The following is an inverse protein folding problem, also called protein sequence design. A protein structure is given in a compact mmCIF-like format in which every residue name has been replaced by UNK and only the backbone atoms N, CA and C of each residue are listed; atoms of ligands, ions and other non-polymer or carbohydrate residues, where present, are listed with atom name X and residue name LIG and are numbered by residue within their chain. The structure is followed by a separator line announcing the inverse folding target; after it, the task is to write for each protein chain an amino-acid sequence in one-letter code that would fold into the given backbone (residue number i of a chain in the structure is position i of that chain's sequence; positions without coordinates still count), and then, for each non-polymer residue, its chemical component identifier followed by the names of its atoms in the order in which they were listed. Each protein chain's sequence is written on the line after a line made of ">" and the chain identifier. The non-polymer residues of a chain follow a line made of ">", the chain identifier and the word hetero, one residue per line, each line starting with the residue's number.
data_IF_541672477978
#
_entry.id   IF_541672477978
#
_cell.length_a   1.000
_cell.length_b   1.000
_cell.length_c   1.000
_cell.angle_alpha   90.00
_cell.angle_beta   90.00
_cell.angle_gamma   90.00
#
_symmetry.space_group_name_H-M   'P 1'
#
loop_
_entity.id
_entity.type
_entity.pdbx_description
1 polymer ?
#
# COMPACT_ATOMS: atom_id res chain seq x y z
N UNK A 1 2.69 4.86 -18.33
CA UNK A 1 1.68 4.70 -17.91
C UNK A 1 1.45 6.95 -17.54
N UNK A 2 -0.21 7.57 -17.60
CA UNK A 2 0.28 8.95 -17.55
C UNK A 2 0.12 9.17 -15.31
N UNK A 3 0.76 9.91 -15.54
CA UNK A 3 0.94 10.23 -14.05
C UNK A 3 0.20 10.89 -13.57
N UNK A 4 0.05 10.97 -12.00
CA UNK A 4 -0.91 11.78 -11.71
C UNK A 4 -0.50 12.83 -10.67
N UNK A 5 -0.78 13.68 -9.90
CA UNK A 5 -0.45 14.31 -9.15
C UNK A 5 -0.97 14.00 -7.58
N UNK A 6 0.10 14.38 -6.78
CA UNK A 6 -0.51 13.51 -4.93
C UNK A 6 -1.10 14.55 -4.59
N UNK A 7 -2.07 14.69 -4.44
CA UNK A 7 -3.04 16.00 -3.46
C UNK A 7 -2.38 17.10 -3.93
N UNK A 8 -1.98 18.00 -2.39
CA UNK A 8 -1.25 19.49 -2.47
C UNK A 8 0.18 19.16 -3.19
N UNK A 9 0.88 17.68 -2.87
CA UNK A 9 2.05 17.96 -2.99
C UNK A 9 2.91 17.84 -4.38
N UNK A 10 3.79 18.38 -4.76
CA UNK A 10 4.78 18.49 -5.98
C UNK A 10 4.73 16.93 -6.88
N UNK A 11 4.79 15.78 -6.02
CA UNK A 11 4.72 14.63 -6.15
C UNK A 11 3.88 14.46 -7.57
N UNK A 12 4.64 13.80 -8.57
CA UNK A 12 3.66 12.60 -9.86
C UNK A 12 4.07 11.58 -9.56
N UNK A 13 3.11 10.72 -9.29
CA UNK A 13 3.03 9.28 -9.33
C UNK A 13 2.10 8.33 -10.65
N UNK A 14 2.97 7.36 -11.03
CA UNK A 14 2.52 5.95 -11.63
C UNK A 14 0.99 6.19 -11.07
N UNK A 15 0.20 5.72 -11.92
CA UNK A 15 -1.42 4.99 -10.75
C UNK A 15 -0.65 3.47 -10.52
N UNK A 16 0.04 3.08 -10.29
CA UNK A 16 0.44 1.95 -9.68
C UNK A 16 1.50 2.11 -9.11
N UNK A 17 1.84 2.12 -7.88
CA UNK A 17 3.01 2.02 -6.96
C UNK A 17 3.45 0.44 -6.37
N UNK A 18 4.63 0.18 -6.49
CA UNK A 18 5.24 -1.22 -6.08
C UNK A 18 5.35 -1.48 -4.35
N UNK A 19 4.14 -2.48 -3.78
CA UNK A 19 4.38 -2.33 -2.12
C UNK A 19 4.79 -3.80 -2.19
N UNK A 20 5.77 -3.85 -1.18
CA UNK A 20 7.03 -3.80 -0.47
C UNK A 20 6.86 -5.21 0.41
N UNK A 21 5.35 -5.14 1.35
CA UNK A 21 4.97 -5.68 2.28
C UNK A 21 4.98 -7.20 2.07
N UNK A 22 4.91 -8.11 1.08
CA UNK A 22 5.15 -9.43 1.30
C UNK A 22 6.79 -9.74 0.68
N UNK A 23 7.57 -8.47 0.57
CA UNK A 23 9.09 -9.12 0.84
C UNK A 23 10.08 -8.78 2.20
N UNK A 24 9.04 -8.53 3.41
CA UNK A 24 9.33 -8.45 4.65
C UNK A 24 9.71 -10.22 5.30
N UNK A 25 9.68 -11.30 4.30
CA UNK A 25 9.64 -12.14 4.61
C UNK A 25 8.80 -13.06 6.02
N UNK A 26 8.74 -14.37 6.35
CA UNK A 26 8.08 -14.93 6.94
C UNK A 26 8.23 -15.12 8.69
N UNK A 27 9.44 -14.69 9.10
CA UNK A 27 9.33 -14.68 10.56
C UNK A 27 9.03 -13.58 11.32
N UNK A 28 7.56 -13.01 11.02
CA UNK A 28 7.12 -11.95 12.01
C UNK A 28 5.60 -12.15 11.86
N UNK A 29 4.68 -11.54 12.63
CA UNK A 29 3.64 -11.54 12.88
C UNK A 29 2.68 -11.56 11.89
N UNK A 30 2.83 -10.63 11.06
CA UNK A 30 2.36 -10.43 9.15
C UNK A 30 2.89 -10.83 8.25
N UNK A 31 3.44 -11.80 8.53
CA UNK A 31 4.77 -12.18 7.15
C UNK A 31 3.85 -13.30 6.03
N UNK A 32 4.41 -13.13 5.15
CA UNK A 32 3.75 -14.18 3.47
C UNK A 32 4.48 -15.23 3.54
N UNK A 33 5.13 -16.03 4.75
CA UNK A 33 5.87 -17.10 4.24
C UNK A 33 7.72 -16.39 3.79
N UNK A 34 8.32 -17.36 3.56
CA UNK A 34 9.47 -17.55 3.22
C UNK A 34 9.80 -16.60 2.20
N UNK A 35 10.62 -15.42 2.00
CA UNK A 35 11.25 -14.80 0.95
C UNK A 35 12.59 -14.44 0.12
N UNK A 36 12.94 -14.71 -0.71
CA UNK A 36 14.22 -14.88 -1.42
C UNK A 36 14.52 -13.51 -1.69
N UNK A 37 15.49 -12.53 -1.36
CA UNK A 37 15.99 -11.28 -0.78
C UNK A 37 16.73 -10.80 -2.65
N UNK A 38 16.99 -11.85 -3.20
CA UNK A 38 17.81 -11.63 -5.09
C UNK A 38 16.29 -11.49 -5.69
N UNK A 39 15.24 -12.70 -5.36
CA UNK A 39 14.00 -12.67 -5.94
C UNK A 39 13.55 -10.93 -5.55
N UNK A 40 13.29 -10.50 -4.22
CA UNK A 40 12.68 -9.21 -4.44
C UNK A 40 13.26 -7.92 -4.85
N UNK A 41 14.50 -8.03 -4.74
CA UNK A 41 15.73 -7.13 -5.65
C UNK A 41 15.39 -6.97 -7.06
N UNK A 42 15.09 -8.05 -7.76
CA UNK A 42 14.80 -7.95 -9.59
C UNK A 42 13.49 -7.89 -9.18
N UNK A 43 12.31 -7.71 -7.98
CA UNK A 43 11.06 -7.63 -8.74
C UNK A 43 11.24 -6.09 -8.70
N UNK A 44 11.80 -5.66 -7.52
CA UNK A 44 11.86 -4.15 -7.74
C UNK A 44 12.23 -3.28 -8.76
N UNK A 45 13.77 -3.83 -8.96
CA UNK A 45 14.00 -3.05 -10.90
C UNK A 45 13.51 -3.77 -11.66
N UNK A 46 12.83 -4.53 -11.72
CA UNK A 46 11.50 -4.95 -13.22
C UNK A 46 10.57 -3.88 -12.80
N UNK A 47 9.99 -3.99 -11.67
CA UNK A 47 8.74 -2.72 -11.46
C UNK A 47 9.06 -1.25 -12.00
N UNK A 48 10.67 -1.08 -11.52
CA UNK A 48 11.06 0.42 -12.12
C UNK A 48 10.97 0.48 -13.74
N UNK A 49 11.61 -0.80 -14.53
CA UNK A 49 12.11 -1.16 -15.56
C UNK A 49 10.38 -0.79 -16.45
N UNK A 50 9.53 -1.31 -15.92
CA UNK A 50 7.86 -1.31 -16.67
C UNK A 50 7.11 0.08 -16.30
N UNK A 51 8.22 0.90 -15.54
CA UNK A 51 8.12 2.23 -15.77
C UNK A 51 7.21 2.60 -14.21
N UNK A 52 7.30 2.09 -13.41
CA UNK A 52 6.72 2.19 -11.85
C UNK A 52 8.05 2.75 -11.73
N UNK A 53 6.92 4.50 -10.85
CA UNK A 53 8.36 5.53 -10.49
C UNK A 53 8.34 5.54 -8.92
N UNK A 54 7.60 4.69 -8.10
CA UNK A 54 7.44 5.12 -6.55
C UNK A 54 7.19 4.05 -5.98
N UNK A 55 8.22 3.18 -4.80
CA UNK A 55 7.97 1.97 -4.08
C UNK A 55 7.10 2.50 -2.47
N UNK A 56 6.57 1.72 -1.74
CA UNK A 56 5.89 1.82 -0.46
C UNK A 56 6.39 0.67 0.17
N UNK A 57 7.17 1.30 1.45
CA UNK A 57 7.42 -0.20 2.15
C UNK A 57 7.11 0.41 3.46
N UNK A 58 7.78 -0.37 4.73
CA UNK A 58 7.45 0.07 6.38
C UNK A 58 8.61 -0.64 7.32
N UNK A 59 9.08 0.37 8.10
CA UNK A 59 10.33 -0.35 8.84
C UNK A 59 9.53 -1.83 9.54
N UNK A 60 8.51 -1.89 9.73
CA UNK A 60 7.46 -3.23 10.68
C UNK A 60 7.86 -4.01 9.47
N UNK A 61 8.24 -4.01 8.64
CA UNK A 61 7.64 -5.23 7.13
C UNK A 61 8.96 -6.13 7.44
N UNK A 62 9.05 -6.93 8.14
CA UNK A 62 9.98 -8.00 8.25
C UNK A 62 11.22 -7.29 9.66
N UNK A 63 10.83 -6.54 10.53
CA UNK A 63 11.07 -6.24 11.37
C UNK A 63 12.25 -4.89 11.01
N UNK A 64 12.55 -4.28 9.70
CA UNK A 64 13.47 -3.61 9.30
C UNK A 64 13.59 -4.39 7.82
N UNK A 65 13.98 -5.59 7.80
CA UNK A 65 14.85 -6.83 6.85
C UNK A 65 13.63 -5.58 5.72
N UNK A 66 12.86 -5.65 5.48
CA UNK A 66 12.15 -5.05 4.23
C UNK A 66 12.93 -3.32 3.62
N UNK A 67 13.17 -2.34 4.63
CA UNK A 67 14.20 -1.31 3.92
C UNK A 67 14.99 -1.79 3.86
N UNK A 68 15.78 -2.83 4.43
CA UNK A 68 17.51 -3.31 3.79
C UNK A 68 17.26 -3.27 2.41
N UNK A 69 16.17 -4.75 2.59
CA UNK A 69 16.34 -5.43 0.97
C UNK A 69 15.90 -4.00 -0.45
N UNK A 70 15.07 -3.05 0.16
CA UNK A 70 14.88 -1.57 -1.05
C UNK A 70 16.30 -1.30 -1.03
N UNK A 71 17.18 -0.87 0.14
CA UNK A 71 17.89 0.06 -0.01
C UNK A 71 19.01 -0.66 -0.72
N UNK A 72 19.23 -2.20 -0.60
CA UNK A 72 20.21 -2.81 -1.26
C UNK A 72 19.51 -2.82 -3.09
N UNK A 73 18.60 -3.11 -3.47
CA UNK A 73 17.69 -2.63 -4.80
C UNK A 73 18.22 -1.14 -5.32
N UNK A 74 18.04 0.06 -4.50
CA UNK A 74 18.41 1.34 -5.03
C UNK A 74 19.64 1.24 -5.00
N UNK A 75 20.80 0.77 -4.21
CA UNK A 75 22.30 0.94 -4.61
C UNK A 75 22.60 0.32 -6.01
N UNK A 76 21.65 -0.20 -6.59
CA UNK A 76 22.44 -1.29 -7.54
C UNK A 76 21.50 -0.12 -8.64
N UNK A 77 20.66 0.77 -8.80
CA UNK A 77 20.04 1.60 -9.55
C UNK A 77 21.21 2.70 -10.31
N UNK A 78 22.32 2.62 -10.48
CA UNK A 78 23.07 3.68 -10.76
C UNK A 78 22.26 4.87 -11.39
N UNK A 79 21.89 5.96 -10.69
CA UNK A 79 21.57 7.32 -10.98
C UNK A 79 20.14 6.92 -10.93
N UNK A 80 19.34 6.28 -11.23
CA UNK A 80 17.35 6.22 -11.21
C UNK A 80 17.41 6.39 -9.56
N UNK A 81 16.33 7.20 -9.01
CA UNK A 81 15.99 7.59 -7.86
C UNK A 81 14.50 7.34 -8.28
N UNK A 82 13.51 6.79 -7.65
CA UNK A 82 12.31 6.29 -7.47
C UNK A 82 12.16 6.77 -6.27
N UNK A 83 10.45 7.14 -6.17
CA UNK A 83 9.55 7.81 -5.00
C UNK A 83 9.44 7.13 -3.91
N UNK A 84 9.85 7.13 -2.58
CA UNK A 84 10.12 6.13 -1.91
C UNK A 84 8.71 6.74 -0.81
N UNK A 85 7.98 5.52 -0.25
CA UNK A 85 7.27 6.14 0.60
C UNK A 85 7.53 5.14 2.10
N UNK A 86 7.91 5.04 3.15
CA UNK A 86 7.75 4.44 4.06
C UNK A 86 7.06 5.07 5.33
N UNK A 87 7.25 4.28 6.48
CA UNK A 87 5.97 5.14 7.56
C UNK A 87 7.01 4.88 8.97
N UNK A 88 6.34 5.16 10.30
CA UNK A 88 6.64 5.38 11.33
C UNK A 88 5.37 4.43 12.42
N UNK A 89 5.01 4.89 13.99
CA UNK A 89 4.43 4.42 14.64
C UNK A 89 4.83 2.82 15.06
N UNK A 90 4.79 2.49 14.10
CA UNK A 90 4.80 0.07 14.42
C UNK A 90 5.86 0.08 14.65
N UNK A 91 6.92 0.36 15.78
CA UNK A 91 8.01 0.10 16.52
C UNK A 91 7.78 -1.87 17.04
N UNK A 92 9.03 -2.42 17.20
CA UNK A 92 8.82 -3.84 18.02
C UNK A 92 9.76 -3.74 18.93
N UNK A 93 9.59 -4.74 19.67
CA UNK A 93 10.47 -4.82 20.96
C UNK A 93 11.62 -6.11 20.88
N UNK A 94 12.40 -6.31 21.21
CA UNK A 94 13.90 -7.42 21.04
C UNK A 94 13.38 -8.94 20.75
N UNK A 95 12.09 -9.41 21.24
CA UNK A 95 11.30 -10.77 21.26
C UNK A 95 10.38 -10.94 19.67
N UNK A 96 10.38 -9.49 18.97
CA UNK A 96 9.29 -9.30 17.74
C UNK A 96 8.19 -9.10 18.35
N UNK A 97 7.83 -8.58 19.34
CA UNK A 97 6.35 -7.95 19.79
C UNK A 97 6.39 -6.42 18.86
N UNK A 98 5.03 -6.54 18.29
CA UNK A 98 4.63 -5.55 17.66
C UNK A 98 4.05 -3.89 18.39
N UNK A 99 4.69 -3.24 18.60
CA UNK A 99 4.16 -2.11 19.73
C UNK A 99 3.78 -0.75 19.24
N UNK A 100 2.75 -0.06 19.78
CA UNK A 100 2.80 1.15 18.70
C UNK A 100 3.51 2.51 19.33
N UNK A 101 3.77 3.42 18.87
CA UNK A 101 4.72 4.71 19.18
C UNK A 101 5.00 5.94 18.49
N UNK A 102 4.20 6.62 18.97
CA UNK A 102 3.82 8.07 18.74
C UNK A 102 4.81 8.98 19.40
N UNK A 103 5.16 8.93 20.31
CA UNK A 103 5.81 9.70 21.30
C UNK A 103 7.14 10.50 19.90
N UNK A 104 7.47 11.65 20.37
CA UNK A 104 8.16 12.90 19.24
C UNK A 104 9.69 11.82 19.52
N UNK A 105 10.33 11.47 20.18
CA UNK A 105 11.42 10.61 20.66
C UNK A 105 11.73 9.51 19.53
N UNK A 106 10.32 8.85 19.67
CA UNK A 106 10.53 7.58 18.71
C UNK A 106 10.35 7.70 17.52
N UNK A 107 9.46 8.72 17.24
CA UNK A 107 9.46 9.02 15.35
C UNK A 107 10.57 9.76 14.67
N UNK A 108 11.51 10.31 15.45
CA UNK A 108 12.98 10.81 15.69
C UNK A 108 13.74 9.89 15.33
N UNK A 109 14.05 8.63 16.04
CA UNK A 109 14.52 7.58 15.77
C UNK A 109 14.33 6.73 14.84
N UNK A 110 12.93 6.06 14.47
CA UNK A 110 12.67 5.73 13.21
C UNK A 110 12.33 6.16 12.01
N UNK A 111 12.82 7.97 11.59
CA UNK A 111 12.91 8.30 10.60
C UNK A 111 14.70 8.34 10.48
N UNK A 112 15.72 8.39 11.10
CA UNK A 112 16.85 7.97 11.20
C UNK A 112 17.19 6.71 10.82
N UNK A 113 16.75 5.87 11.77
CA UNK A 113 16.65 4.48 11.12
C UNK A 113 16.56 3.62 9.83
N UNK A 114 14.82 4.37 8.85
CA UNK A 114 14.73 4.32 8.17
C UNK A 114 16.16 4.71 6.85
N UNK A 115 16.00 6.00 7.30
CA UNK A 115 16.92 7.06 6.35
C UNK A 115 18.59 5.67 6.01
N UNK A 116 18.59 5.59 7.22
CA UNK A 116 19.99 4.65 7.46
C UNK A 116 19.83 3.31 6.47
N UNK A 117 18.99 2.61 6.74
CA UNK A 117 18.26 1.34 5.69
C UNK A 117 18.26 1.29 4.05
N UNK A 118 17.59 2.52 4.13
CA UNK A 118 17.09 2.27 2.46
C UNK A 118 18.07 3.45 1.87
N UNK A 119 19.53 3.97 2.51
CA UNK A 119 20.31 4.48 2.03
C UNK A 119 20.31 5.49 1.44
N UNK A 120 19.58 6.65 1.89
CA UNK A 120 18.99 7.70 1.54
C UNK A 120 18.78 8.78 2.39
N UNK A 121 19.51 10.32 1.58
CA UNK A 121 19.33 11.66 2.70
C UNK A 121 18.12 12.42 3.25
N UNK A 122 16.60 11.80 2.29
CA UNK A 122 15.49 12.10 2.49
C UNK A 122 14.45 11.06 2.10
N UNK A 123 13.47 10.93 2.94
CA UNK A 123 12.51 10.01 2.62
C UNK A 123 11.47 10.74 1.46
N UNK A 124 11.21 10.71 0.45
CA UNK A 124 9.86 11.27 -0.53
C UNK A 124 8.81 12.07 0.56
N UNK A 125 7.73 10.46 0.86
CA UNK A 125 6.60 10.09 1.37
C UNK A 125 7.26 9.31 3.11
N UNK A 126 6.23 10.16 4.09
CA UNK A 126 7.04 9.92 5.40
C UNK A 126 5.46 9.58 5.84
N UNK A 127 4.87 8.36 6.81
CA UNK A 127 3.60 8.22 7.31
C UNK A 127 3.29 7.80 8.35
N UNK A 128 2.61 7.96 9.33
CA UNK A 128 1.84 7.33 10.46
C UNK A 128 1.54 6.60 9.76
N UNK A 129 1.98 4.90 10.14
CA UNK A 129 1.10 3.78 10.08
C UNK A 129 -0.25 3.04 10.62
N UNK A 130 -0.44 3.80 11.75
CA UNK A 130 -1.77 3.39 12.50
C UNK A 130 -1.85 4.93 13.32
N UNK A 131 -3.26 5.37 13.67
CA UNK A 131 -3.27 5.94 14.65
C UNK A 131 -3.52 5.53 16.19
N UNK A 132 -1.96 4.82 16.88
CA UNK A 132 -2.29 4.24 17.52
C UNK A 132 -0.89 4.46 18.45
N UNK A 133 -0.96 5.00 20.03
CA UNK A 133 -1.98 5.01 20.46
C UNK A 133 -2.71 6.58 20.41
N UNK A 134 -3.96 6.47 20.05
CA UNK A 134 -5.01 7.53 19.45
C UNK A 134 -4.19 9.33 20.42
N UNK A 135 -4.36 8.83 21.89
CA UNK A 135 -3.95 10.05 22.63
C UNK A 135 -2.60 10.82 22.51
N UNK A 136 -2.05 10.10 21.20
CA UNK A 136 -0.43 10.93 21.15
C UNK A 136 -0.35 11.08 19.64
N UNK A 137 -1.63 10.85 18.68
CA UNK A 137 -1.57 11.43 17.18
C UNK A 137 -0.75 12.63 16.83
N UNK A 138 -0.91 13.65 17.56
CA UNK A 138 -1.11 15.26 17.65
C UNK A 138 0.25 15.47 17.91
N UNK A 139 0.86 14.56 19.11
CA UNK A 139 2.54 14.62 18.89
C UNK A 139 3.40 13.85 18.66
N UNK A 140 3.02 12.61 17.39
CA UNK A 140 3.53 11.88 16.34
C UNK A 140 3.23 13.10 14.94
N UNK A 141 2.22 13.29 14.85
CA UNK A 141 2.03 14.78 13.44
C UNK A 141 2.98 15.35 13.72
N UNK A 142 3.09 16.72 15.04
CA UNK A 142 4.20 17.76 15.17
C UNK A 142 5.32 17.44 14.80
N UNK A 143 5.84 15.67 14.99
CA UNK A 143 7.46 15.32 15.11
C UNK A 143 7.43 15.00 14.07
N UNK A 144 6.74 14.75 13.07
CA UNK A 144 6.38 14.48 11.20
C UNK A 144 6.69 16.07 10.79
N UNK A 145 5.74 16.96 11.46
CA UNK A 145 5.91 18.54 10.77
C UNK A 145 7.33 18.78 11.05
N UNK A 146 8.09 18.71 12.22
CA UNK A 146 9.56 19.17 12.20
C UNK A 146 10.59 18.32 11.27
N UNK A 147 10.36 17.01 11.09
CA UNK A 147 11.02 16.50 9.98
C UNK A 147 10.54 17.03 8.31
N UNK A 148 9.72 17.27 8.27
CA UNK A 148 9.33 18.44 7.20
C UNK A 148 10.06 19.68 6.66
N UNK A 149 9.94 20.21 8.19
CA UNK A 149 11.10 21.77 8.50
C UNK A 149 12.16 21.44 8.18
N UNK A 150 13.15 19.78 8.67
CA UNK A 150 14.43 19.74 8.80
C UNK A 150 15.04 19.50 7.57
N UNK A 151 13.90 18.99 6.51
CA UNK A 151 14.37 18.49 5.52
C UNK A 151 14.45 17.10 4.83
N UNK A 152 14.10 16.23 5.65
CA UNK A 152 14.69 15.09 6.09
C UNK A 152 13.15 14.10 5.61
N UNK A 153 11.81 14.61 5.52
CA UNK A 153 11.00 14.26 5.02
C UNK A 153 10.57 15.50 3.69
N UNK A 154 10.13 15.20 2.71
CA UNK A 154 9.25 15.93 1.89
C UNK A 154 7.74 16.02 2.07
N UNK A 155 7.41 15.09 1.91
CA UNK A 155 5.99 15.06 2.16
C UNK A 155 4.84 14.35 3.40
N UNK A 156 4.50 14.37 4.15
CA UNK A 156 4.18 13.95 5.25
C UNK A 156 2.02 13.50 4.73
N UNK A 157 1.98 11.93 5.82
CA UNK A 157 0.62 11.34 5.31
C UNK A 157 0.69 10.67 6.58
N UNK A 158 -0.77 9.73 6.44
CA UNK A 158 -0.95 9.13 7.62
C UNK A 158 -1.73 7.89 7.00
N UNK A 159 -1.75 6.69 7.37
CA UNK A 159 -2.61 5.43 7.24
C UNK A 159 -3.68 5.18 8.19
N UNK A 160 -4.13 4.81 7.81
CA UNK A 160 -5.50 3.94 8.24
C UNK A 160 -6.41 4.91 9.74
N UNK A 161 -6.18 6.26 8.72
CA UNK A 161 -7.24 7.48 9.96
C UNK A 161 -8.54 7.41 9.37
N UNK A 162 -9.27 7.92 10.29
CA UNK A 162 -10.67 8.45 10.15
C UNK A 162 -10.59 9.66 9.69
N UNK A 163 -11.67 10.18 9.36
CA UNK A 163 -11.70 12.23 9.21
C UNK A 163 -11.62 12.99 10.89
N UNK A 164 -12.17 11.89 11.48
CA UNK A 164 -12.24 12.55 13.00
C UNK A 164 -10.93 12.99 13.15
N UNK A 165 -10.13 12.19 13.08
CA UNK A 165 -8.63 11.66 13.17
C UNK A 165 -7.92 12.94 12.05
N UNK A 166 -7.83 12.71 11.01
CA UNK A 166 -7.51 13.69 9.68
C UNK A 166 -7.98 15.30 10.54
N UNK A 167 -9.28 15.76 10.99
CA UNK A 167 -9.34 17.21 11.27
C UNK A 167 -8.31 17.48 12.29
N UNK A 168 -7.66 16.47 13.34
CA UNK A 168 -7.29 16.86 14.43
C UNK A 168 -5.59 17.19 13.93
N UNK A 169 -5.71 16.55 12.98
CA UNK A 169 -4.17 16.71 12.51
C UNK A 169 -3.86 18.06 11.77
N UNK A 170 -4.87 18.45 10.82
CA UNK A 170 -4.88 19.88 10.08
C UNK A 170 -4.45 21.24 10.55
N UNK A 171 -4.52 21.48 11.73
CA UNK A 171 -4.51 22.45 12.42
C UNK A 171 -2.64 22.73 12.37
N UNK A 172 -1.85 21.48 12.43
CA UNK A 172 -0.85 20.94 12.97
C UNK A 172 0.01 21.49 11.72
N UNK A 173 0.18 20.60 10.68
CA UNK A 173 0.57 20.37 9.60
C UNK A 173 -0.25 19.51 8.51
N UNK A 174 -0.26 20.05 7.40
CA UNK A 174 -1.07 19.16 6.37
C UNK A 174 -1.09 18.58 6.15
N UNK A 175 -2.47 17.68 5.90
CA UNK A 175 -1.99 15.93 5.90
C UNK A 175 -1.62 15.86 4.10
N UNK A 176 -0.72 15.66 3.43
CA UNK A 176 -0.31 15.29 2.30
C UNK A 176 -1.27 14.59 1.02
N UNK A 177 -1.22 13.40 1.87
CA UNK A 177 -1.91 12.19 1.09
C UNK A 177 -2.62 11.26 2.35
N UNK A 178 -3.46 10.32 2.64
CA UNK A 178 -4.13 9.24 3.24
C UNK A 178 -3.71 7.84 2.44
N UNK A 179 -3.22 7.07 2.94
CA UNK A 179 -2.91 5.29 2.72
C UNK A 179 -4.41 4.87 3.65
N UNK A 180 -5.40 4.24 2.76
CA UNK A 180 -6.61 3.74 3.48
C UNK A 180 -6.51 1.87 2.50
N UNK A 181 -6.84 1.31 3.21
CA UNK A 181 -7.41 -0.13 2.33
C UNK A 181 -8.73 0.32 1.65
N UNK A 182 -8.56 0.14 0.16
CA UNK A 182 -9.76 0.14 -0.63
C UNK A 182 -9.42 -1.81 -1.83
N UNK A 183 -10.39 -1.48 -2.04
CA UNK A 183 -10.71 -2.94 -3.30
C UNK A 183 -12.52 -2.94 -3.47
N UNK A 184 -13.01 -3.57 -4.04
CA UNK A 184 -14.11 -4.28 -4.22
C UNK A 184 -14.91 -4.84 -3.06
N UNK A 185 -14.42 -5.41 -2.12
CA UNK A 185 -14.93 -6.16 -0.75
C UNK A 185 -14.83 -5.18 -0.17
N UNK A 186 -13.38 -4.29 0.52
CA UNK A 186 -13.74 -3.35 0.85
C UNK A 186 -13.69 -1.91 0.76
N UNK A 187 -15.11 -1.35 0.91
CA UNK A 187 -15.62 -0.03 0.09
C UNK A 187 -15.45 0.96 1.36
N UNK A 188 -15.14 0.82 2.52
CA UNK A 188 -15.95 1.46 3.82
C UNK A 188 -15.38 3.34 3.40
N UNK A 189 -14.00 3.56 2.63
CA UNK A 189 -13.91 5.07 2.36
C UNK A 189 -14.73 5.78 1.53
N UNK A 190 -15.72 5.38 0.58
CA UNK A 190 -16.65 6.03 -0.10
C UNK A 190 -17.42 6.90 0.09
N UNK A 191 -17.97 6.88 1.62
CA UNK A 191 -18.68 7.38 2.18
C UNK A 191 -18.07 8.61 2.61
N UNK A 192 -17.51 8.74 3.41
CA UNK A 192 -16.72 10.09 4.37
C UNK A 192 -15.39 10.46 4.07
N UNK A 193 -14.04 9.16 3.51
CA UNK A 193 -12.83 9.58 3.89
C UNK A 193 -12.71 10.21 2.24
N UNK A 194 -13.46 9.54 1.00
CA UNK A 194 -13.17 10.17 -0.40
C UNK A 194 -13.78 11.34 -0.40
N UNK A 195 -15.17 11.91 0.01
CA UNK A 195 -15.34 13.20 0.02
C UNK A 195 -14.48 14.32 1.01
N UNK A 196 -13.96 14.09 2.20
CA UNK A 196 -13.26 14.73 3.03
C UNK A 196 -11.72 14.73 2.17
N UNK A 197 -11.45 14.27 1.94
CA UNK A 197 -9.81 13.74 1.32
C UNK A 197 -9.91 15.10 -0.30
N UNK A 198 -10.91 15.07 -0.84
CA UNK A 198 -11.05 15.68 -2.18
C UNK A 198 -11.30 16.77 -1.93
N UNK A 199 -12.52 17.23 -0.42
CA UNK A 199 -12.04 18.94 0.05
C UNK A 199 -10.95 19.32 0.41
N UNK A 200 -10.22 18.71 0.79
CA UNK A 200 -9.01 18.92 1.52
C UNK A 200 -7.94 19.10 0.40
N UNK A 201 -7.69 18.67 -0.41
CA UNK A 201 -6.60 18.08 -1.19
C UNK A 201 -5.46 17.14 -0.81
N UNK A 202 -6.09 16.04 -0.26
CA UNK A 202 -5.20 15.09 0.25
C UNK A 202 -5.72 14.10 -0.67
N UNK A 203 -4.44 13.68 -1.22
CA UNK A 203 -4.14 12.25 -2.41
C UNK A 203 -4.07 10.96 -1.66
N UNK A 204 -5.30 10.24 -2.22
CA UNK A 204 -5.38 8.44 -1.90
C UNK A 204 -4.33 7.80 -2.43
N UNK A 205 -3.83 6.83 -1.89
CA UNK A 205 -2.77 6.09 -2.17
C UNK A 205 -3.27 4.73 -1.54
N UNK A 206 -4.45 3.69 -1.85
CA UNK A 206 -4.75 2.94 -1.14
C UNK A 206 -3.79 1.88 -1.29
N UNK A 207 -3.77 1.08 -0.06
CA UNK A 207 -3.22 -0.71 -0.53
C UNK A 207 -4.13 -1.75 -0.71
N UNK A 208 -3.77 -2.63 -1.10
CA UNK A 208 -4.42 -3.62 -1.27
C UNK A 208 -5.63 -4.05 -2.38
N UNK A 209 -5.65 -3.46 -3.55
CA UNK A 209 -7.04 -3.21 -4.25
C UNK A 209 -7.32 -4.48 -4.93
N UNK A 210 -6.14 -5.62 -4.78
CA UNK A 210 -6.54 -6.97 -5.17
C UNK A 210 -6.92 -7.82 -3.74
N UNK A 211 -7.35 -7.32 -2.53
CA UNK A 211 -7.61 -7.91 -1.42
C UNK A 211 -6.59 -9.17 -1.43
N UNK A 212 -5.23 -8.82 -0.94
CA UNK A 212 -4.12 -9.36 -0.48
C UNK A 212 -3.95 -11.02 -1.73
N UNK A 213 -4.60 -10.34 -2.62
CA UNK A 213 -4.54 -11.52 -4.08
C UNK A 213 -5.91 -11.98 -4.49
N UNK A 214 -7.33 -11.86 -3.15
CA UNK A 214 -8.42 -12.49 -3.13
C UNK A 214 -8.98 -12.37 -4.80
N UNK A 215 -9.10 -11.16 -5.13
CA UNK A 215 -9.58 -10.87 -6.54
C UNK A 215 -8.08 -10.71 -7.44
N UNK A 216 -7.26 -11.86 -7.83
CA UNK A 216 -6.39 -11.76 -8.84
C UNK A 216 -7.32 -12.80 -9.53
N UNK A 217 -8.25 -13.30 -9.58
CA UNK A 217 -9.10 -14.92 -10.50
C UNK A 217 -8.10 -15.89 -10.33
N UNK A 218 -6.82 -15.95 -9.23
CA UNK A 218 -6.24 -17.58 -9.19
C UNK A 218 -6.81 -18.04 -7.73
N UNK A 219 -7.61 -17.68 -7.40
CA UNK A 219 -7.81 -18.20 -5.72
C UNK A 219 -8.64 -18.91 -5.58
N UNK A 220 -8.50 -20.56 -5.08
CA UNK A 220 -9.45 -21.43 -5.10
C UNK A 220 -9.16 -22.05 -3.77
N UNK A 221 -10.71 -22.82 -2.88
CA UNK A 221 -9.71 -23.33 -1.82
C UNK A 221 -8.87 -24.12 -1.58
N UNK A 222 -8.42 -25.13 -2.98
CA UNK A 222 -7.31 -25.82 -2.39
C UNK A 222 -6.04 -24.82 -2.36
N UNK A 223 -6.17 -23.78 -3.12
CA UNK A 223 -5.33 -22.94 -3.25
C UNK A 223 -4.53 -22.03 -1.67
N UNK A 224 -6.00 -21.56 -0.97
CA UNK A 224 -5.80 -21.50 0.40
C UNK A 224 -5.42 -22.51 1.73
N UNK A 225 -5.72 -23.74 1.31
CA UNK A 225 -5.20 -24.97 2.09
C UNK A 225 -3.98 -24.78 1.74
N UNK A 226 -3.34 -24.55 0.44
CA UNK A 226 -2.01 -24.80 0.50
C UNK A 226 -0.37 -23.86 0.98
N UNK A 227 -1.81 -22.72 1.59
CA UNK A 227 -0.92 -21.58 2.04
C UNK A 227 -0.11 -22.25 2.95
N UNK A 228 1.68 -21.54 3.21
CA UNK A 228 2.50 -21.49 4.64
C UNK A 228 1.72 -21.50 5.80
N UNK A 229 1.65 -22.25 7.11
CA UNK A 229 1.66 -21.95 8.49
C UNK A 229 1.75 -20.66 8.61
N UNK A 230 3.03 -20.46 8.23
CA UNK A 230 3.34 -18.64 8.84
C UNK A 230 2.89 -17.13 7.39
N UNK A 231 1.65 -17.68 6.75
CA UNK A 231 0.95 -16.90 6.08
C UNK A 231 -0.05 -16.88 6.74
N UNK A 232 0.29 -14.85 6.80
CA UNK A 232 -0.83 -14.27 7.76
C UNK A 232 -2.29 -14.34 7.18
N UNK A 233 -2.28 -14.40 5.74
CA UNK A 233 -3.69 -14.86 5.46
C UNK A 233 -4.57 -15.72 6.20
N UNK A 234 -4.13 -17.06 6.52
CA UNK A 234 -4.84 -18.09 6.77
C UNK A 234 -5.57 -17.39 8.50
N UNK A 235 -5.21 -16.49 8.80
CA UNK A 235 -6.07 -15.92 10.24
C UNK A 235 -7.20 -14.50 9.50
N UNK A 236 -6.92 -14.53 8.16
CA UNK A 236 -7.66 -13.19 7.69
C UNK A 236 -9.58 -13.91 7.15
N UNK A 237 -10.40 -13.37 8.17
CA UNK A 237 -11.64 -13.61 7.93
C UNK A 237 -12.19 -13.91 6.03
N UNK A 238 -11.48 -13.16 5.32
CA UNK A 238 -12.06 -13.17 3.94
C UNK A 238 -11.54 -14.36 3.25
N UNK A 239 -10.72 -15.01 3.81
CA UNK A 239 -9.55 -16.42 3.58
C UNK A 239 -10.56 -17.65 3.99
N UNK A 240 -11.26 -17.64 4.92
CA UNK A 240 -11.86 -18.34 5.64
C UNK A 240 -13.66 -18.31 4.95
N UNK A 241 -14.10 -19.63 5.63
CA UNK A 241 -15.75 -19.74 5.60
C UNK A 241 -16.46 -19.10 6.62
N UNK A 242 -17.44 -18.42 6.37
CA UNK A 242 -18.13 -18.57 5.01
C UNK A 242 -17.65 -17.31 4.19
N UNK A 243 -16.88 -16.26 4.48
CA UNK A 243 -16.66 -15.40 3.51
C UNK A 243 -15.77 -15.67 2.26
N UNK A 244 -14.76 -16.88 1.90
CA UNK A 244 -14.12 -18.00 1.11
C UNK A 244 -15.20 -18.21 -0.14
N UNK A 245 -16.37 -18.88 0.43
CA UNK A 245 -16.99 -19.29 -0.47
C UNK A 245 -17.50 -17.99 -1.36
N UNK A 246 -18.14 -17.41 -0.50
CA UNK A 246 -18.72 -15.58 -1.74
C UNK A 246 -17.56 -15.19 -2.34
N UNK A 247 -16.54 -14.72 -1.33
CA UNK A 247 -15.42 -13.97 -2.14
C UNK A 247 -14.95 -15.10 -3.87
N UNK A 248 -14.87 -16.63 -3.70
CA UNK A 248 -14.05 -17.18 -5.01
C UNK A 248 -15.48 -17.29 -5.99
N UNK A 249 -17.11 -16.60 -5.30
CA UNK A 249 -18.32 -16.98 -6.35
C UNK A 249 -18.23 -15.04 -7.15
N UNK A 250 -17.68 -14.05 -6.42
CA UNK A 250 -16.98 -12.94 -6.76
C UNK A 250 -16.46 -12.77 -8.01
N UNK A 251 -15.15 -13.88 -7.57
CA UNK A 251 -14.12 -13.68 -8.58
C UNK A 251 -14.74 -14.44 -9.61
N UNK A 252 -15.05 -15.49 -10.01
CA UNK A 252 -15.96 -15.97 -11.02
C UNK A 252 -16.52 -15.27 -11.66
N UNK A 253 -17.93 -14.33 -11.38
CA UNK A 253 -18.47 -13.24 -12.06
C UNK A 253 -17.54 -12.06 -12.48
N UNK A 254 -16.67 -12.29 -11.68
CA UNK A 254 -15.64 -10.91 -12.30
C UNK A 254 -14.43 -11.40 -13.33
N UNK A 255 -14.38 -12.15 -13.56
CA UNK A 255 -13.68 -13.10 -14.85
C UNK A 255 -14.53 -13.16 -15.92
N UNK A 256 -15.93 -13.65 -15.65
CA UNK A 256 -16.93 -12.95 -17.53
C UNK A 256 -16.51 -11.86 -17.51
N UNK A 257 -16.62 -10.41 -17.01
CA UNK A 257 -16.47 -9.31 -16.51
C UNK A 257 -15.13 -8.82 -17.84
N UNK A 258 -14.08 -9.81 -16.93
CA UNK A 258 -12.40 -9.36 -17.33
C UNK A 258 -12.29 -10.09 -18.33
N UNK A 259 -12.31 -11.13 -18.75
CA UNK A 259 -12.66 -11.81 -20.06
C UNK A 259 -12.78 -10.80 -21.38
N UNK A 260 -14.69 -10.41 -21.05
CA UNK A 260 -15.14 -9.95 -21.97
C UNK A 260 -14.62 -8.28 -22.64
N UNK A 261 -13.72 -7.28 -21.56
CA UNK A 261 -12.94 -6.93 -21.64
C UNK A 261 -11.71 -6.85 -22.05
N UNK A 262 -10.89 -8.36 -22.66
CA UNK A 262 -9.87 -8.64 -22.90
C UNK A 262 -8.82 -8.20 -22.07
N UNK A 263 -8.92 -8.61 -20.30
CA UNK A 263 -7.89 -8.51 -19.12
C UNK A 263 -7.73 -9.76 -18.11
N UNK A 264 -7.37 -8.95 -16.87
CA UNK A 264 -7.28 -10.05 -16.03
C UNK A 264 -8.61 -9.90 -14.94
N UNK A 265 -9.27 -10.44 -14.20
CA UNK A 265 -9.30 -10.15 -12.98
C UNK A 265 -8.72 -9.29 -12.37
N UNK A 266 -7.21 -9.38 -11.71
CA UNK A 266 -6.42 -8.65 -11.21
C UNK A 266 -6.46 -7.24 -11.61
N UNK A 267 -6.42 -7.19 -13.03
CA UNK A 267 -6.31 -5.37 -13.66
C UNK A 267 -7.52 -4.78 -13.29
N UNK A 268 -8.52 -6.01 -13.62
CA UNK A 268 -10.37 -5.12 -13.51
C UNK A 268 -10.21 -4.52 -11.77
N UNK A 269 -9.39 -5.33 -10.98
CA UNK A 269 -9.55 -4.87 -9.46
C UNK A 269 -9.09 -3.52 -9.30
N UNK A 270 -8.00 -3.73 -9.65
CA UNK A 270 -7.12 -2.60 -9.85
C UNK A 270 -7.21 -1.20 -10.50
N UNK A 271 -8.08 -1.61 -11.85
CA UNK A 271 -8.52 -0.28 -12.67
C UNK A 271 -9.88 0.23 -11.99
N UNK A 272 -10.84 -0.83 -11.35
CA UNK A 272 -12.18 -0.45 -10.30
C UNK A 272 -11.75 0.63 -8.95
N UNK A 273 -10.40 0.09 -8.95
CA UNK A 273 -10.30 1.11 -7.60
C UNK A 273 -9.11 2.73 -7.93
N UNK A 274 -8.75 2.55 -9.40
CA UNK A 274 -8.47 3.66 -9.78
C UNK A 274 -9.00 4.51 -10.57
N UNK A 275 -10.63 3.89 -10.93
CA UNK A 275 -11.40 5.08 -11.49
C UNK A 275 -12.15 6.14 -10.39
N UNK A 276 -11.66 6.04 -9.11
CA UNK A 276 -11.91 6.81 -8.32
C UNK A 276 -11.15 8.16 -8.31
N UNK A 277 -11.29 9.38 -9.22
CA UNK A 277 -10.77 10.47 -9.36
C UNK A 277 -9.79 10.87 -8.31
N UNK A 278 -10.04 10.91 -6.76
CA UNK A 278 -9.34 11.10 -5.87
C UNK A 278 -8.05 10.43 -5.47
N UNK A 279 -8.75 9.14 -6.27
CA UNK A 279 -7.54 8.14 -5.91
C UNK A 279 -5.87 8.09 -6.94
N UNK A 280 -4.74 8.61 -6.37
CA UNK A 280 -3.80 8.83 -7.01
C UNK A 280 -2.79 7.73 -7.61
N UNK A 281 -2.83 6.48 -6.80
CA UNK A 281 -2.29 5.37 -7.29
C UNK A 281 -2.57 4.52 -6.22
N UNK A 282 -2.83 3.34 -6.76
CA UNK A 282 -2.95 1.88 -5.94
C UNK A 282 -1.52 1.29 -5.64
N UNK A 283 -1.56 0.87 -4.27
CA UNK A 283 -0.23 -0.17 -3.76
C UNK A 283 -0.55 -1.36 -4.59
N UNK A 284 0.16 -1.95 -4.82
CA UNK A 284 0.09 -3.28 -5.70
C UNK A 284 1.39 -4.08 -5.26
N UNK A 285 1.50 -5.46 -4.61
CA UNK A 285 2.31 -6.19 -3.87
C UNK A 285 2.80 -7.01 -5.02
N UNK A 286 4.06 -7.35 -5.37
CA UNK A 286 4.44 -8.13 -5.30
C UNK A 286 5.72 -9.20 -4.85
N UNK A 287 5.85 -10.55 -5.35
CA UNK A 287 6.86 -11.18 -4.06
C UNK A 287 8.10 -11.76 -5.13
N UNK A 288 7.79 -11.94 -6.52
CA UNK A 288 9.12 -12.74 -7.71
C UNK A 288 8.92 -11.64 -9.35
N UNK A 289 9.89 -11.51 -9.93
CA UNK A 289 9.55 -11.20 -11.27
C UNK A 289 8.66 -11.72 -11.89
N UNK A 290 7.76 -11.06 -12.79
CA UNK A 290 6.64 -10.89 -13.62
C UNK A 290 5.43 -10.83 -13.17
N UNK A 291 5.17 -10.83 -11.78
CA UNK A 291 3.75 -10.34 -11.08
C UNK A 291 3.43 -9.36 -11.45
N UNK A 292 4.73 -8.29 -11.67
CA UNK A 292 4.18 -6.46 -12.01
C UNK A 292 3.65 -6.74 -13.15
N UNK A 293 4.14 -7.55 -14.15
CA UNK A 293 3.72 -7.75 -15.55
C UNK A 293 2.60 -7.70 -15.77
N UNK A 294 1.93 -8.65 -14.93
CA UNK A 294 0.56 -9.63 -15.04
C UNK A 294 -0.55 -8.23 -14.64
N UNK A 295 -0.09 -7.37 -14.14
CA UNK A 295 -1.11 -6.38 -13.44
C UNK A 295 -0.79 -4.91 -13.32
N UNK A 296 0.26 -4.74 -14.16
CA UNK A 296 0.56 -3.25 -14.39
C UNK A 296 -0.23 -2.51 -15.73
N UNK A 297 -1.29 -3.61 -16.14
CA UNK A 297 -2.26 -3.01 -17.33
C UNK A 297 -3.61 -2.42 -16.28
N UNK A 298 -3.83 -3.19 -15.51
CA UNK A 298 -4.77 -2.16 -14.60
C UNK A 298 -4.47 -0.75 -14.58
N UNK A 299 -3.58 -0.46 -14.42
CA UNK A 299 -2.93 0.98 -14.47
C UNK A 299 -3.39 1.86 -15.64
N UNK A 300 -3.63 1.14 -16.80
CA UNK A 300 -4.29 1.71 -17.56
C UNK A 300 -5.52 1.37 -18.73
N UNK A 301 -6.13 0.62 -17.79
CA UNK A 301 -7.67 0.19 -18.38
C UNK A 301 -8.46 0.80 -18.04
N UNK A 302 -9.16 1.69 -18.51
CA UNK A 302 -10.40 2.47 -18.65
C UNK A 302 -11.64 1.47 -18.85
N UNK A 303 -12.47 1.04 -17.45
CA UNK A 303 -13.81 0.48 -17.49
C UNK A 303 -15.13 1.13 -18.25
N UNK A 304 -15.23 0.30 -18.95
CA UNK A 304 -16.67 1.19 -20.17
C UNK A 304 -17.78 1.02 -18.64
N UNK A 305 -18.73 1.85 -18.93
CA UNK A 305 -20.03 2.25 -18.20
C UNK A 305 -20.83 1.44 -17.92
N UNK A 306 -20.77 0.21 -19.00
CA UNK A 306 -21.78 -0.55 -18.83
C UNK A 306 -21.05 -2.43 -18.26
N UNK A 307 -19.79 -2.59 -18.28
CA UNK A 307 -19.09 -3.02 -17.30
C UNK A 307 -19.32 -2.36 -15.88
N UNK A 308 -19.22 -1.59 -15.68
CA UNK A 308 -19.12 -0.48 -13.93
C UNK A 308 -20.43 -0.61 -13.86
N UNK A 309 -21.93 -0.68 -14.14
CA UNK A 309 -22.79 -1.25 -14.01
C UNK A 309 -23.26 -2.65 -13.96
N UNK A 310 -22.56 -3.55 -14.66
CA UNK A 310 -22.36 -4.69 -14.40
C UNK A 310 -21.42 -5.36 -13.43
N UNK A 311 -20.32 -5.03 -12.96
CA UNK A 311 -19.89 -5.16 -11.70
C UNK A 311 -20.48 -4.53 -10.50
N UNK A 312 -21.50 -3.63 -10.25
CA UNK A 312 -21.70 -3.15 -9.10
C UNK A 312 -23.34 -4.04 -8.90
N UNK A 313 -23.86 -4.84 -10.16
CA UNK A 313 -25.00 -5.71 -9.57
C UNK A 313 -24.37 -7.32 -8.81
N UNK A 314 -22.97 -7.23 -9.14
CA UNK A 314 -22.27 -8.31 -9.11
C UNK A 314 -21.76 -8.37 -7.26
N UNK A 315 -21.32 -6.45 -7.01
CA UNK A 315 -21.09 -6.10 -5.67
C UNK A 315 -22.23 -5.92 -4.23
N UNK A 316 -23.46 -6.01 -5.16
CA UNK A 316 -24.21 -5.73 -4.43
C UNK A 316 -25.03 -7.25 -3.41
#
# INVERSE_FOLDING_TARGET
>A
MKLRKLGRSDLHLTPIGLGTWAMGGGDWKFGWGPQDDALSVRTIHEALDLGINWLDTAPVYGLGHCEDVVGRALKELKGRRPIISTKCERCWEPDGTIVPRLKRASIHREVEDSLRRLGVDVIDMYQIHWPQPDEDIEEGWSAIAELVKAGKVRWAGVSNFSVAQLKRLQPIHPVAFLQPPYSMINRGIESEIIPYCEAHDIGIIPYSPMQKGLLSGKVTRAWVDALPATDHRRGDPQFNEPLLTRNIALNDALRAVATRLGTTPAELAIAWVLRQPRVTSAIVGARKPGQIAETIGGGRLAIPSDALAEIAKVLA
#
